data_IF_555612158059
#
_entry.id   IF_555612158059
#
_cell.length_a   1.000
_cell.length_b   1.000
_cell.length_c   1.000
_cell.angle_alpha   90.00
_cell.angle_beta   90.00
_cell.angle_gamma   90.00
#
_symmetry.space_group_name_H-M   'P 1'
#
loop_
_entity.id
_entity.type
_entity.pdbx_description
1 polymer ?
#
# COMPACT_ATOMS: atom_id res chain seq x y z
N UNK A 1 -12.49 -43.30 -5.80
CA UNK A 1 -12.88 -41.42 -5.17
C UNK A 1 -11.90 -41.19 -3.97
N UNK A 2 -10.98 -40.33 -4.03
CA UNK A 2 -10.59 -39.82 -2.63
C UNK A 2 -10.94 -38.85 -2.84
N UNK A 3 -10.95 -38.37 -1.33
CA UNK A 3 -11.30 -37.16 -0.86
C UNK A 3 -9.29 -36.44 -0.58
N UNK A 4 -9.23 -35.59 -0.62
CA UNK A 4 -8.26 -34.62 -0.55
C UNK A 4 -8.39 -33.86 0.94
N UNK A 5 -7.78 -33.76 1.76
CA UNK A 5 -7.23 -32.96 3.06
C UNK A 5 -7.41 -31.90 2.43
N UNK A 6 -8.57 -30.63 2.80
CA UNK A 6 -8.07 -29.74 2.64
C UNK A 6 -7.07 -29.57 4.07
N UNK A 7 -5.92 -28.93 3.61
CA UNK A 7 -4.93 -28.23 4.65
C UNK A 7 -5.68 -26.49 5.19
N UNK A 8 -6.65 -26.48 6.21
CA UNK A 8 -6.55 -25.37 6.57
C UNK A 8 -5.02 -24.72 7.29
N UNK A 9 -4.05 -24.39 6.42
CA UNK A 9 -2.61 -23.85 7.38
C UNK A 9 -3.57 -22.44 7.87
N UNK A 10 -3.65 -22.49 9.51
CA UNK A 10 -4.02 -22.01 10.52
C UNK A 10 -3.37 -20.61 10.38
N UNK A 11 -4.01 -20.06 9.83
CA UNK A 11 -3.06 -18.30 10.32
C UNK A 11 -3.24 -17.50 11.47
N UNK A 12 -2.74 -18.50 12.56
CA UNK A 12 -2.33 -17.69 13.95
C UNK A 12 -1.09 -18.54 14.35
N UNK A 13 -0.24 -18.32 13.83
CA UNK A 13 1.05 -18.12 14.60
C UNK A 13 2.03 -17.30 14.35
N UNK A 14 1.96 -16.01 13.88
CA UNK A 14 3.21 -15.52 14.21
C UNK A 14 3.04 -14.01 15.11
N UNK A 15 2.85 -13.84 16.11
CA UNK A 15 2.81 -12.59 17.26
C UNK A 15 3.66 -13.09 18.84
N UNK A 16 4.65 -12.86 18.58
CA UNK A 16 5.86 -12.72 19.22
C UNK A 16 7.37 -12.69 18.84
N UNK A 17 7.54 -11.42 18.56
CA UNK A 17 8.38 -10.50 19.04
C UNK A 17 8.86 -9.40 17.87
N UNK A 18 8.50 -8.23 19.26
CA UNK A 18 9.52 -6.93 19.42
C UNK A 18 8.79 -5.84 20.46
N UNK A 19 8.68 -5.66 21.48
CA UNK A 19 9.51 -5.65 22.09
C UNK A 19 9.96 -3.88 22.03
N UNK A 20 9.16 -2.84 23.24
CA UNK A 20 9.97 -2.42 24.24
C UNK A 20 11.68 -1.89 24.07
N UNK A 21 11.77 -0.60 23.72
CA UNK A 21 13.17 -0.26 23.32
C UNK A 21 13.33 1.16 23.66
N UNK A 22 13.47 2.26 24.63
CA UNK A 22 14.04 3.22 25.04
C UNK A 22 14.48 4.08 24.05
N UNK A 23 13.62 5.50 24.30
CA UNK A 23 13.73 6.77 23.93
C UNK A 23 15.56 7.12 24.17
N UNK A 24 16.27 7.58 23.12
CA UNK A 24 17.62 8.21 23.06
C UNK A 24 17.18 9.74 22.25
N UNK A 25 18.02 10.52 23.12
CA UNK A 25 18.22 11.74 23.08
C UNK A 25 18.76 12.68 22.26
N UNK A 26 18.77 13.22 21.53
CA UNK A 26 19.60 14.05 20.59
C UNK A 26 20.79 14.22 20.75
N UNK A 27 21.27 13.98 19.82
CA UNK A 27 22.91 14.72 19.22
C UNK A 27 23.32 15.41 17.93
N UNK A 28 23.26 17.11 18.17
CA UNK A 28 23.59 17.34 16.92
C UNK A 28 25.37 17.34 16.93
N UNK A 29 25.10 16.60 15.31
CA UNK A 29 26.92 17.14 14.71
C UNK A 29 27.09 18.13 13.70
N UNK A 30 27.90 19.46 14.22
CA UNK A 30 28.48 20.15 13.27
C UNK A 30 29.39 19.72 12.78
N UNK A 31 29.28 19.63 11.08
CA UNK A 31 31.18 19.12 10.82
C UNK A 31 30.99 19.17 9.38
N UNK A 32 31.67 20.35 8.65
CA UNK A 32 32.78 20.36 7.51
C UNK A 32 32.20 20.30 6.49
N UNK A 33 31.84 20.89 5.60
CA UNK A 33 31.84 21.31 3.86
C UNK A 33 33.37 21.13 3.76
N UNK A 34 33.72 20.34 3.24
CA UNK A 34 35.09 20.45 2.56
C UNK A 34 35.25 19.52 1.18
N UNK A 35 35.57 20.29 -0.29
CA UNK A 35 35.12 20.09 -1.43
C UNK A 35 36.18 19.19 -1.87
N UNK A 36 35.98 18.40 -3.02
CA UNK A 36 36.37 17.54 -3.86
C UNK A 36 36.10 17.45 -5.28
N UNK A 37 36.40 18.61 -6.17
CA UNK A 37 36.80 17.95 -7.75
C UNK A 37 36.63 16.56 -8.43
N UNK A 38 36.10 17.11 -9.03
CA UNK A 38 36.12 15.99 -10.37
C UNK A 38 36.55 14.66 -10.35
N UNK A 39 35.68 13.74 -10.57
CA UNK A 39 36.23 12.51 -11.11
C UNK A 39 34.93 12.49 -11.94
N UNK A 40 35.80 11.57 -13.07
CA UNK A 40 34.79 11.31 -14.33
C UNK A 40 33.86 9.97 -13.66
N UNK A 41 33.09 10.00 -14.66
CA UNK A 41 31.55 8.91 -14.27
C UNK A 41 32.38 7.48 -15.11
N UNK A 42 32.53 6.76 -14.04
CA UNK A 42 33.00 5.20 -14.64
C UNK A 42 31.97 5.29 -15.47
N UNK A 43 32.13 4.58 -17.08
CA UNK A 43 30.49 3.99 -17.41
C UNK A 43 30.53 2.41 -16.64
N UNK A 44 29.45 2.17 -16.07
CA UNK A 44 29.14 1.21 -15.11
C UNK A 44 28.56 0.35 -16.06
N UNK A 45 29.74 -0.79 -16.23
CA UNK A 45 29.43 -1.80 -17.18
C UNK A 45 28.55 -3.01 -15.82
N UNK A 46 27.16 -2.67 -16.07
CA UNK A 46 26.42 -3.31 -15.24
C UNK A 46 26.67 -4.81 -14.99
N UNK A 47 27.51 -4.82 -13.53
CA UNK A 47 28.43 -5.99 -13.10
C UNK A 47 27.31 -7.02 -12.53
N UNK A 48 26.88 -8.05 -13.11
CA UNK A 48 25.93 -8.84 -12.47
C UNK A 48 27.12 -9.81 -11.84
N UNK A 49 26.59 -10.14 -10.40
CA UNK A 49 27.63 -11.09 -9.39
C UNK A 49 27.64 -12.31 -10.32
N UNK A 50 28.72 -13.04 -9.65
CA UNK A 50 28.76 -13.83 -9.70
C UNK A 50 28.11 -15.49 -8.76
N UNK A 51 27.47 -16.08 -9.72
CA UNK A 51 26.13 -16.96 -8.63
C UNK A 51 27.33 -17.98 -7.32
N UNK A 52 27.00 -18.17 -6.55
CA UNK A 52 27.68 -18.38 -5.27
C UNK A 52 27.08 -20.38 -4.73
N UNK A 53 27.89 -20.96 -5.02
CA UNK A 53 26.91 -22.54 -4.57
C UNK A 53 27.03 -22.57 -3.03
N UNK A 54 26.59 -21.18 -2.37
CA UNK A 54 25.83 -21.58 -1.08
C UNK A 54 25.08 -22.21 -0.59
N UNK A 55 24.93 -23.25 0.29
CA UNK A 55 24.16 -23.26 0.52
C UNK A 55 22.80 -23.44 1.80
N UNK A 56 21.36 -23.72 1.11
CA UNK A 56 20.79 -22.87 1.79
C UNK A 56 20.17 -23.11 3.15
N UNK A 57 19.50 -22.20 3.90
CA UNK A 57 19.39 -21.61 5.19
C UNK A 57 18.91 -23.26 5.86
N UNK A 58 18.88 -23.59 6.75
CA UNK A 58 17.94 -24.49 7.57
C UNK A 58 17.04 -23.33 7.59
N UNK A 59 15.47 -24.38 7.92
CA UNK A 59 13.98 -24.09 8.04
C UNK A 59 13.78 -22.90 6.97
N UNK A 60 14.41 -22.73 5.50
CA UNK A 60 13.49 -21.66 5.07
C UNK A 60 12.28 -21.76 4.45
N UNK A 61 11.57 -20.83 4.57
CA UNK A 61 10.20 -20.78 4.28
C UNK A 61 10.25 -20.32 2.90
N UNK A 62 9.56 -21.46 2.11
CA UNK A 62 9.78 -21.54 0.66
C UNK A 62 8.96 -20.72 -0.45
N UNK A 63 7.95 -20.09 0.55
CA UNK A 63 6.97 -19.20 -0.18
C UNK A 63 6.19 -18.60 1.27
N UNK A 64 6.54 -17.42 0.72
CA UNK A 64 5.44 -16.46 1.61
C UNK A 64 3.70 -16.03 0.51
N UNK A 65 3.66 -17.16 0.31
CA UNK A 65 2.67 -17.18 -1.00
C UNK A 65 2.06 -15.61 -1.67
N UNK A 66 3.20 -15.07 -1.64
CA UNK A 66 2.83 -13.52 -1.98
C UNK A 66 3.26 -14.12 -4.27
N UNK A 67 2.29 -13.59 -4.83
CA UNK A 67 2.24 -14.05 -6.22
C UNK A 67 3.34 -12.99 -7.05
N UNK A 68 4.60 -13.23 -6.68
CA UNK A 68 5.77 -12.11 -7.26
C UNK A 68 6.77 -13.18 -7.63
N UNK A 69 6.71 -13.23 -9.44
CA UNK A 69 7.43 -13.83 -9.99
C UNK A 69 9.43 -13.39 -9.37
N UNK A 70 10.47 -14.24 -8.93
CA UNK A 70 11.46 -14.35 -8.92
C UNK A 70 11.90 -14.09 -10.43
N UNK A 71 12.89 -12.92 -10.31
CA UNK A 71 13.63 -12.48 -11.51
C UNK A 71 14.38 -14.00 -11.83
N UNK A 72 14.78 -14.31 -13.46
CA UNK A 72 15.41 -15.29 -14.21
C UNK A 72 16.81 -15.38 -14.31
N UNK A 73 17.67 -13.85 -14.10
CA UNK A 73 18.74 -13.02 -14.26
C UNK A 73 18.27 -11.95 -13.29
N UNK A 74 20.01 -11.53 -12.28
CA UNK A 74 19.78 -10.68 -11.71
C UNK A 74 21.01 -9.55 -11.80
N UNK A 75 20.14 -8.80 -12.26
CA UNK A 75 20.50 -7.26 -12.78
C UNK A 75 19.80 -6.16 -12.10
N UNK A 76 20.42 -5.07 -11.95
CA UNK A 76 20.65 -3.65 -11.11
C UNK A 76 19.01 -3.63 -11.72
N UNK A 77 18.33 -3.65 -12.96
CA UNK A 77 17.15 -3.31 -13.43
C UNK A 77 16.28 -4.42 -12.93
N UNK A 78 16.41 -5.58 -13.07
CA UNK A 78 15.95 -6.76 -12.44
C UNK A 78 15.44 -6.62 -11.38
N UNK A 79 16.34 -6.40 -10.31
CA UNK A 79 16.27 -6.41 -8.82
C UNK A 79 15.50 -6.02 -8.17
N UNK A 80 15.58 -4.08 -9.04
CA UNK A 80 14.96 -3.83 -8.21
C UNK A 80 13.27 -3.38 -8.98
N UNK A 81 12.96 -3.87 -9.35
CA UNK A 81 11.35 -4.02 -9.91
C UNK A 81 11.11 -5.32 -9.06
N UNK A 82 12.00 -6.19 -8.74
CA UNK A 82 11.34 -7.24 -8.02
C UNK A 82 11.13 -6.81 -6.73
N UNK A 83 12.09 -6.22 -6.14
CA UNK A 83 12.17 -6.07 -4.33
C UNK A 83 10.72 -4.53 -4.49
N UNK A 84 10.33 -3.86 -5.32
CA UNK A 84 9.68 -3.21 -5.09
C UNK A 84 8.53 -3.82 -4.97
N UNK A 85 8.37 -4.47 -6.12
CA UNK A 85 6.70 -5.71 -6.48
C UNK A 85 6.62 -6.54 -5.05
N UNK A 86 8.01 -6.59 -4.36
CA UNK A 86 7.52 -7.56 -3.18
C UNK A 86 7.24 -7.31 -2.20
N UNK A 87 7.92 -5.99 -1.83
CA UNK A 87 8.02 -4.91 -0.85
C UNK A 87 6.26 -4.66 -0.93
N UNK A 88 5.72 -4.30 -1.84
CA UNK A 88 4.49 -3.59 -1.90
C UNK A 88 3.40 -5.11 -1.33
N UNK A 89 3.58 -6.58 -2.09
CA UNK A 89 3.11 -7.88 -1.72
C UNK A 89 3.15 -7.47 -0.22
N UNK A 90 4.47 -7.68 0.51
CA UNK A 90 4.85 -8.54 1.59
C UNK A 90 4.10 -7.08 2.49
N UNK A 91 4.18 -5.95 2.30
CA UNK A 91 3.27 -4.91 3.44
C UNK A 91 2.01 -5.55 3.49
N UNK A 92 1.66 -5.33 2.18
CA UNK A 92 -0.13 -5.90 2.08
C UNK A 92 -0.38 -7.00 2.90
N UNK A 93 0.20 -8.22 2.90
CA UNK A 93 0.24 -9.50 3.47
C UNK A 93 0.52 -9.45 4.50
N UNK A 94 1.83 -9.09 5.09
CA UNK A 94 2.03 -9.69 6.31
C UNK A 94 2.10 -8.47 7.50
N UNK A 95 2.10 -7.16 7.27
CA UNK A 95 2.51 -6.14 7.74
C UNK A 95 1.09 -5.55 8.48
N UNK A 96 0.20 -5.33 7.53
CA UNK A 96 -0.82 -4.82 7.60
C UNK A 96 -1.69 -5.71 7.14
N UNK A 97 -2.54 -5.97 8.54
CA UNK A 97 -3.95 -6.52 8.31
C UNK A 97 -4.67 -5.85 8.05
N UNK A 98 -4.77 -5.43 6.80
CA UNK A 98 -6.46 -4.32 6.06
C UNK A 98 -7.06 -5.37 5.94
N UNK A 99 -7.78 -5.13 6.58
CA UNK A 99 -9.33 -5.73 6.07
C UNK A 99 -10.29 -4.84 5.58
N UNK A 100 -10.67 -4.36 4.65
CA UNK A 100 -11.58 -3.16 4.05
C UNK A 100 -13.10 -3.12 4.94
N UNK A 101 -12.74 -1.99 5.48
CA UNK A 101 -14.51 -1.55 6.41
C UNK A 101 -15.57 -1.50 5.78
N UNK A 102 -15.67 -0.94 4.55
CA UNK A 102 -16.77 -0.17 3.16
C UNK A 102 -16.03 -1.01 2.20
N UNK A 103 -16.76 -0.96 1.04
CA UNK A 103 -16.63 -1.13 -0.32
C UNK A 103 -16.27 -0.05 -0.71
N UNK A 104 -15.99 1.28 -0.65
CA UNK A 104 -14.79 2.67 -1.16
C UNK A 104 -13.70 2.69 -0.01
N UNK A 105 -13.35 1.72 0.56
CA UNK A 105 -12.10 1.50 1.21
C UNK A 105 -11.23 1.67 0.19
N UNK A 106 -9.76 2.47 0.21
CA UNK A 106 -8.76 2.02 -0.73
C UNK A 106 -7.37 2.04 -0.34
N UNK A 107 -6.63 1.50 -0.12
CA UNK A 107 -5.62 0.57 0.24
C UNK A 107 -4.04 1.25 -0.75
N UNK A 108 -3.49 2.10 -0.59
CA UNK A 108 -2.53 2.79 -1.54
C UNK A 108 -1.46 2.33 -1.02
N UNK A 109 -0.29 1.61 -1.86
CA UNK A 109 0.92 1.51 -1.40
C UNK A 109 1.90 2.12 -2.53
N UNK A 110 2.88 2.51 -2.38
CA UNK A 110 4.12 2.54 -3.46
C UNK A 110 5.33 2.53 -2.61
N UNK A 111 6.14 2.00 -2.98
CA UNK A 111 7.84 1.31 -2.87
C UNK A 111 8.47 1.97 -3.93
N UNK A 112 9.87 2.48 -3.49
CA UNK A 112 10.95 2.77 -4.40
C UNK A 112 12.12 2.82 -3.67
N UNK A 113 13.49 2.10 -5.01
CA UNK A 113 14.45 2.07 -4.59
C UNK A 113 15.31 3.32 -4.64
N UNK A 114 16.30 3.42 -3.89
CA UNK A 114 16.94 4.80 -3.25
C UNK A 114 17.63 5.29 -4.01
N UNK A 115 18.80 4.60 -3.96
CA UNK A 115 20.12 3.96 -4.46
C UNK A 115 20.85 3.55 -5.60
N UNK A 116 19.31 2.83 -6.03
CA UNK A 116 19.76 1.47 -6.69
C UNK A 116 20.23 0.41 -6.46
N UNK A 117 20.20 -1.10 -6.72
CA UNK A 117 21.14 -2.23 -6.13
C UNK A 117 22.53 -1.87 -6.19
N UNK A 118 22.75 -2.77 -5.39
CA UNK A 118 24.31 -2.70 -4.91
C UNK A 118 25.14 -4.21 -5.05
N UNK A 119 25.76 -4.78 -6.01
CA UNK A 119 26.13 -6.08 -5.92
C UNK A 119 27.03 -6.19 -4.74
N UNK A 120 26.69 -7.64 -4.31
CA UNK A 120 27.46 -7.43 -3.25
C UNK A 120 27.30 -9.27 -2.74
N UNK A 121 28.61 -10.18 -2.70
CA UNK A 121 28.63 -11.59 -1.87
C UNK A 121 27.85 -12.33 -2.54
N UNK A 122 27.92 -12.13 -4.18
CA UNK A 122 26.95 -13.47 -4.74
C UNK A 122 25.02 -12.67 -5.24
N UNK A 123 25.04 -11.29 -4.56
CA UNK A 123 23.60 -11.42 -5.02
C UNK A 123 23.39 -9.39 -4.55
N UNK A 124 22.60 -8.50 -4.14
CA UNK A 124 22.73 -7.40 -4.28
C UNK A 124 21.74 -7.50 -3.11
N UNK A 125 22.31 -5.79 -2.72
CA UNK A 125 21.69 -4.80 -1.54
C UNK A 125 20.89 -4.07 -2.11
N UNK A 126 19.69 -3.63 -1.37
CA UNK A 126 19.10 -2.42 -2.36
C UNK A 126 18.25 -1.76 -1.03
N UNK A 127 18.32 -0.35 -1.16
CA UNK A 127 17.79 0.16 0.30
C UNK A 127 16.30 0.21 -0.53
N UNK A 128 15.31 0.68 -0.26
CA UNK A 128 13.89 0.80 -0.10
C UNK A 128 13.53 1.67 0.63
N UNK A 129 12.51 2.99 -0.26
CA UNK A 129 11.80 3.64 0.85
C UNK A 129 9.88 3.37 0.11
N UNK A 130 9.45 3.19 1.41
CA UNK A 130 7.99 3.09 0.81
C UNK A 130 7.15 4.21 1.53
N UNK A 131 5.87 4.15 1.07
CA UNK A 131 4.66 5.11 1.76
C UNK A 131 3.27 4.32 0.57
N UNK A 132 2.89 4.13 1.83
CA UNK A 132 1.27 4.26 1.86
C UNK A 132 0.51 5.03 2.60
N UNK A 133 -1.15 4.51 2.41
CA UNK A 133 -2.22 5.32 2.90
C UNK A 133 -3.35 4.37 2.78
N UNK A 134 -4.46 4.06 4.23
CA UNK A 134 -5.52 3.81 4.27
C UNK A 134 -6.20 4.76 4.09
N UNK A 135 -7.56 5.09 2.88
CA UNK A 135 -7.97 5.91 2.33
C UNK A 135 -9.70 5.30 2.81
N UNK A 136 -9.93 6.29 4.36
CA UNK A 136 -11.34 5.44 4.80
C UNK A 136 -12.14 6.67 4.12
N UNK A 137 -12.60 6.36 3.30
CA UNK A 137 -13.84 7.48 2.63
C UNK A 137 -14.88 8.20 3.93
N UNK A 138 -15.18 9.35 3.93
CA UNK A 138 -16.37 10.06 4.56
C UNK A 138 -17.43 10.47 3.21
N UNK A 139 -18.61 10.90 3.94
CA UNK A 139 -19.50 10.95 2.44
C UNK A 139 -19.49 12.77 3.03
N UNK A 140 -19.33 13.66 1.91
CA UNK A 140 -19.54 14.46 2.02
C UNK A 140 -21.20 15.05 0.96
N UNK A 141 -21.99 15.25 1.45
CA UNK A 141 -23.97 15.14 0.81
C UNK A 141 -24.26 16.87 0.82
N UNK A 142 -24.36 17.33 -0.25
CA UNK A 142 -24.53 18.42 -0.28
C UNK A 142 -26.13 18.88 -1.27
N UNK A 143 -26.98 19.03 -0.66
CA UNK A 143 -28.36 19.32 -1.56
C UNK A 143 -28.93 20.77 -1.25
N UNK A 144 -28.82 20.95 -2.39
CA UNK A 144 -29.53 22.13 -3.37
C UNK A 144 -31.08 21.73 -4.48
N UNK A 145 -31.44 22.99 -4.34
CA UNK A 145 -32.88 23.23 -4.97
C UNK A 145 -32.22 23.21 -6.64
N UNK A 146 -32.53 22.67 -7.57
CA UNK A 146 -32.71 22.19 -8.99
C UNK A 146 -33.66 23.58 -9.50
N UNK A 147 -33.11 24.12 -10.77
CA UNK A 147 -34.41 24.19 -11.39
C UNK A 147 -35.46 23.10 -12.17
N UNK A 148 -36.58 22.90 -11.44
CA UNK A 148 -37.63 22.15 -11.36
C UNK A 148 -38.15 22.12 -13.15
N UNK A 149 -38.39 20.95 -13.72
CA UNK A 149 -38.82 21.09 -15.14
C UNK A 149 -40.13 22.11 -14.72
N UNK A 150 -40.09 22.55 -16.15
CA UNK A 150 -40.72 24.12 -16.55
C UNK A 150 -42.29 24.13 -15.88
N UNK A 151 -42.96 23.22 -15.47
CA UNK A 151 -44.07 23.16 -14.87
C UNK A 151 -44.46 22.68 -13.41
N UNK A 152 -43.35 22.74 -12.45
CA UNK A 152 -43.48 22.84 -10.96
C UNK A 152 -43.72 24.22 -10.15
N UNK A 153 -44.24 24.04 -9.01
CA UNK A 153 -44.34 25.23 -8.21
C UNK A 153 -43.06 25.38 -6.98
N UNK A 154 -42.50 26.19 -7.15
CA UNK A 154 -41.06 26.59 -6.46
C UNK A 154 -41.25 27.46 -4.75
N UNK A 155 -40.91 26.69 -3.47
CA UNK A 155 -40.88 27.39 -2.26
C UNK A 155 -39.28 27.95 -1.75
N UNK A 156 -39.21 28.75 -0.93
CA UNK A 156 -37.95 29.55 -0.69
C UNK A 156 -37.05 28.51 -0.65
N UNK A 157 -35.72 29.69 -0.67
CA UNK A 157 -34.27 29.24 -0.55
C UNK A 157 -33.98 28.08 0.24
N UNK A 158 -32.89 27.12 0.55
CA UNK A 158 -32.30 26.74 1.62
C UNK A 158 -31.26 25.39 0.96
N UNK A 159 -29.71 25.68 1.20
CA UNK A 159 -28.75 25.20 0.87
C UNK A 159 -28.34 24.46 2.58
N UNK A 160 -28.41 22.57 2.12
CA UNK A 160 -27.83 22.16 2.96
C UNK A 160 -26.68 21.59 3.11
N UNK A 161 -25.52 21.73 3.74
CA UNK A 161 -24.51 20.63 3.87
C UNK A 161 -24.34 19.70 4.80
N UNK A 162 -23.57 18.56 4.83
CA UNK A 162 -23.58 17.70 5.87
C UNK A 162 -22.49 16.72 5.73
N UNK A 163 -21.73 16.92 6.64
CA UNK A 163 -20.22 15.93 6.62
C UNK A 163 -20.47 14.21 7.17
N UNK A 164 -20.50 13.52 6.72
CA UNK A 164 -20.80 11.80 7.85
C UNK A 164 -19.22 11.39 7.98
N UNK A 165 -18.71 11.36 9.03
CA UNK A 165 -17.49 10.94 9.20
C UNK A 165 -17.63 9.63 9.86
N UNK A 166 -18.78 9.79 10.51
CA UNK A 166 -18.41 8.31 11.46
C UNK A 166 -20.10 7.66 12.20
N UNK A 167 -20.65 6.61 12.12
CA UNK A 167 -20.23 5.35 12.38
C UNK A 167 -19.60 4.54 10.59
N UNK A 168 -18.98 3.98 10.62
CA UNK A 168 -18.68 3.13 9.19
C UNK A 168 -20.73 2.71 8.64
N UNK A 169 -20.96 1.52 9.28
CA UNK A 169 -22.30 1.04 8.80
C UNK A 169 -22.88 2.51 8.59
N UNK A 170 -22.98 3.39 8.79
CA UNK A 170 -24.03 4.31 8.27
C UNK A 170 -23.44 4.93 6.80
N UNK A 171 -22.01 5.00 5.79
CA UNK A 171 -21.50 5.44 4.92
C UNK A 171 -22.07 4.24 3.64
N UNK A 172 -21.81 3.09 4.33
CA UNK A 172 -22.21 2.19 3.56
C UNK A 172 -23.93 2.27 3.06
N UNK A 173 -24.73 2.56 4.36
CA UNK A 173 -26.03 2.76 4.70
C UNK A 173 -26.63 3.54 3.66
N UNK A 174 -25.87 4.41 3.28
CA UNK A 174 -26.31 5.98 2.75
C UNK A 174 -26.07 5.88 1.04
N UNK A 175 -24.61 5.16 1.01
CA UNK A 175 -24.69 4.96 -0.21
C UNK A 175 -25.25 4.08 -0.77
N UNK A 176 -25.63 3.13 -0.50
CA UNK A 176 -26.96 2.14 -0.99
C UNK A 176 -28.47 3.17 -0.99
N UNK A 177 -28.50 3.98 0.05
CA UNK A 177 -30.05 4.85 0.05
C UNK A 177 -30.19 5.92 -1.03
N UNK A 178 -28.96 6.40 -1.27
CA UNK A 178 -28.70 7.68 -2.27
C UNK A 178 -28.89 6.61 -4.30
N UNK A 179 -28.35 6.02 -3.82
CA UNK A 179 -28.10 4.67 -4.98
C UNK A 179 -29.81 4.08 -5.25
N UNK A 180 -30.78 4.33 -4.32
CA UNK A 180 -31.88 3.52 -4.49
C UNK A 180 -32.75 5.07 -4.56
N UNK A 181 -32.30 6.05 -4.49
CA UNK A 181 -33.56 7.13 -4.69
C UNK A 181 -33.58 8.03 -5.71
N UNK A 182 -32.28 7.30 -6.83
CA UNK A 182 -32.24 7.93 -8.07
C UNK A 182 -31.93 6.56 -9.15
N UNK A 183 -32.70 6.47 -10.05
CA UNK A 183 -31.86 5.47 -11.09
C UNK A 183 -30.66 5.78 -11.72
N UNK A 184 -30.35 7.27 -11.78
CA UNK A 184 -29.55 8.09 -12.55
C UNK A 184 -27.86 7.80 -11.37
N UNK A 185 -28.20 7.69 -10.16
CA UNK A 185 -27.08 7.58 -9.38
C UNK A 185 -26.61 6.91 -9.25
N UNK A 186 -25.10 6.30 -9.95
CA UNK A 186 -23.82 5.61 -10.37
C UNK A 186 -23.33 5.13 -8.42
N UNK A 187 -23.49 4.40 -8.59
CA UNK A 187 -22.78 3.27 -7.03
C UNK A 187 -21.38 4.47 -6.85
N UNK A 188 -20.91 4.59 -5.86
CA UNK A 188 -19.57 4.80 -5.35
C UNK A 188 -18.59 4.29 -5.28
N UNK A 189 -17.40 3.62 -6.35
CA UNK A 189 -16.82 2.54 -6.08
C UNK A 189 -15.66 2.86 -5.46
N UNK A 190 -14.93 4.12 -5.45
CA UNK A 190 -13.68 4.58 -4.52
C UNK A 190 -14.34 5.72 -4.10
N UNK A 191 -12.24 6.04 -3.84
CA UNK A 191 -12.89 7.55 -2.85
C UNK A 191 -12.41 8.64 -4.37
N UNK A 192 -12.69 9.96 -3.57
CA UNK A 192 -13.02 10.61 -4.91
C UNK A 192 -14.17 10.33 -5.91
N UNK A 193 -14.74 9.66 -6.40
CA UNK A 193 -16.20 9.32 -7.14
C UNK A 193 -16.82 10.66 -6.17
N UNK A 194 -18.01 11.10 -7.24
CA UNK A 194 -19.21 11.83 -6.59
C UNK A 194 -20.36 11.47 -7.69
N UNK A 195 -21.38 11.62 -6.76
CA UNK A 195 -22.70 11.03 -8.07
C UNK A 195 -23.84 11.87 -7.54
N UNK A 196 -24.46 11.86 -8.30
CA UNK A 196 -25.88 13.31 -8.17
C UNK A 196 -27.05 11.86 -8.36
N UNK A 197 -27.95 12.26 -7.18
CA UNK A 197 -29.55 11.96 -7.10
C UNK A 197 -30.49 13.30 -7.40
N UNK A 198 -31.18 13.03 -7.89
CA UNK A 198 -32.64 14.39 -8.16
C UNK A 198 -33.29 12.60 -7.67
N UNK A 199 -34.31 13.91 -6.44
CA UNK A 199 -36.04 13.51 -6.52
C UNK A 199 -36.54 14.85 -5.68
N UNK A 200 -38.06 14.73 -5.48
CA UNK A 200 -39.18 15.61 -5.49
C UNK A 200 -39.29 15.38 -3.61
N UNK A 201 -39.03 16.74 -2.75
CA UNK A 201 -39.92 16.72 -2.19
C UNK A 201 -40.72 18.43 -1.93
N UNK A 202 -41.78 18.01 -1.44
CA UNK A 202 -43.34 19.07 -1.61
C UNK A 202 -42.73 19.90 -2.73
N UNK A 203 -43.16 19.28 -3.72
CA UNK A 203 -43.10 19.77 -5.40
C UNK A 203 -42.32 20.53 -5.47
N UNK A 204 -40.74 20.16 -4.92
CA UNK A 204 -39.60 20.76 -5.68
C UNK A 204 -38.82 19.75 -5.81
N UNK A 205 -37.98 20.12 -7.05
CA UNK A 205 -36.81 19.12 -7.52
C UNK A 205 -35.43 19.02 -6.40
N UNK A 206 -35.13 18.42 -6.02
CA UNK A 206 -33.76 18.41 -5.05
C UNK A 206 -32.85 17.47 -5.31
N UNK A 207 -31.70 18.69 -6.01
CA UNK A 207 -30.32 17.76 -6.48
C UNK A 207 -29.38 17.15 -5.26
N UNK A 208 -29.51 15.83 -4.76
CA UNK A 208 -28.07 15.46 -3.98
C UNK A 208 -26.95 15.11 -4.30
N UNK A 209 -26.08 16.28 -4.66
CA UNK A 209 -25.01 16.16 -4.50
C UNK A 209 -23.75 14.78 -3.53
N UNK A 210 -23.50 13.69 -3.96
CA UNK A 210 -22.69 12.83 -3.04
C UNK A 210 -21.23 12.69 -3.11
N UNK A 211 -20.42 12.68 -2.44
CA UNK A 211 -18.57 12.84 -2.83
C UNK A 211 -18.04 11.81 -1.90
N UNK A 212 -17.31 11.04 -2.11
CA UNK A 212 -16.73 10.32 -0.79
C UNK A 212 -15.49 11.10 -1.08
N UNK A 213 -15.45 12.07 0.41
CA UNK A 213 -14.44 12.61 0.88
C UNK A 213 -13.08 11.18 1.09
N UNK A 214 -11.75 12.36 1.09
CA UNK A 214 -10.11 11.34 1.41
C UNK A 214 -9.89 11.62 2.86
N UNK A 215 -10.54 10.43 3.68
CA UNK A 215 -9.35 10.72 5.05
C UNK A 215 -8.60 9.94 4.60
N UNK A 216 -7.00 10.52 4.52
CA UNK A 216 -6.19 9.54 4.79
C UNK A 216 -5.56 9.71 5.62
N UNK A 217 -4.86 8.11 6.35
CA UNK A 217 -3.58 7.89 6.85
C UNK A 217 -2.71 7.60 6.57
N UNK A 218 -1.67 8.15 6.24
CA UNK A 218 -0.45 8.42 5.82
C UNK A 218 0.77 7.78 6.56
N UNK A 219 1.25 6.49 6.23
CA UNK A 219 2.43 5.79 6.77
C UNK A 219 4.09 5.98 5.67
N UNK A 220 5.15 5.99 6.36
CA UNK A 220 6.17 5.77 5.33
C UNK A 220 6.83 4.98 6.77
N UNK A 221 7.81 4.00 5.67
CA UNK A 221 8.72 3.09 6.17
C UNK A 221 9.96 3.48 5.34
N UNK A 222 11.11 2.37 5.96
CA UNK A 222 12.16 2.18 4.73
C UNK A 222 12.68 0.63 5.49
N UNK A 223 13.22 0.04 4.35
CA UNK A 223 13.92 -0.97 4.70
C UNK A 223 15.27 -1.72 3.66
N UNK A 224 15.85 -2.50 4.16
CA UNK A 224 16.91 -3.00 3.38
C UNK A 224 17.02 -4.28 2.70
N UNK A 225 17.11 -4.82 1.46
CA UNK A 225 17.08 -6.07 0.93
C UNK A 225 18.13 -6.62 1.18
N UNK A 226 18.15 -8.18 1.15
CA UNK A 226 19.45 -8.34 0.33
C UNK A 226 18.98 -9.68 -0.59
N UNK A 227 19.08 -9.85 -1.84
CA UNK A 227 18.26 -10.70 -3.09
C UNK A 227 19.63 -11.61 -3.40
N UNK A 228 19.47 -13.08 -3.72
CA UNK A 228 20.34 -13.50 -4.54
C UNK A 228 19.17 -14.75 -5.03
N UNK A 229 20.50 -15.38 -6.07
CA UNK A 229 19.86 -16.29 -6.87
C UNK A 229 18.82 -17.61 -6.05
N UNK A 230 18.88 -17.60 -4.58
CA UNK A 230 18.33 -18.68 -3.43
C UNK A 230 17.67 -18.10 -2.19
N UNK A 231 18.33 -16.72 -1.76
CA UNK A 231 17.34 -15.80 -0.68
C UNK A 231 16.82 -14.53 -1.10
N UNK A 232 15.47 -14.43 -0.24
CA UNK A 232 15.16 -12.96 0.08
C UNK A 232 15.37 -12.75 1.31
N UNK A 233 16.09 -11.62 1.90
CA UNK A 233 16.12 -11.03 3.46
C UNK A 233 15.96 -9.69 2.95
N UNK A 234 15.47 -9.42 4.60
CA UNK A 234 15.05 -7.94 4.79
C UNK A 234 15.32 -7.10 6.46
N UNK A 235 15.79 -6.12 6.52
CA UNK A 235 15.95 -5.55 7.74
C UNK A 235 15.24 -4.32 8.08
N UNK A 236 14.93 -3.99 8.55
CA UNK A 236 13.83 -2.59 9.24
C UNK A 236 14.78 -1.79 9.45
N UNK A 237 15.85 -1.97 9.78
CA UNK A 237 17.08 -1.05 10.62
C UNK A 237 17.55 -0.60 9.35
N UNK A 238 17.50 1.04 9.08
CA UNK A 238 18.03 2.50 8.37
C UNK A 238 20.10 1.88 8.77
N UNK A 239 20.07 1.05 9.87
CA UNK A 239 21.71 0.82 10.26
C UNK A 239 21.70 -0.94 10.10
N UNK A 240 23.08 -1.32 9.32
CA UNK A 240 23.74 -2.93 9.17
C UNK A 240 23.15 -3.58 8.12
N UNK A 241 23.53 -4.66 8.22
CA UNK A 241 23.70 -5.26 6.49
C UNK A 241 22.54 -6.01 6.76
N UNK A 242 22.29 -6.15 5.33
CA UNK A 242 20.32 -6.59 5.38
C UNK A 242 20.54 -8.34 5.22
N UNK A 243 22.03 -8.88 5.06
CA UNK A 243 22.27 -10.42 5.25
C UNK A 243 22.41 -10.94 6.49
N UNK A 244 22.35 -9.98 7.44
CA UNK A 244 21.85 -10.50 8.90
C UNK A 244 20.30 -10.15 9.28
N UNK A 245 19.71 -9.78 8.09
CA UNK A 245 18.37 -9.40 8.34
C UNK A 245 17.30 -10.65 8.39
N UNK A 246 16.45 -10.18 8.75
CA UNK A 246 14.99 -11.70 8.44
C UNK A 246 14.89 -12.65 7.04
N UNK A 247 15.15 -13.57 7.22
CA UNK A 247 14.90 -14.42 6.34
C UNK A 247 13.58 -14.72 5.57
N UNK A 248 12.78 -14.17 4.54
CA UNK A 248 12.01 -13.79 4.09
C UNK A 248 11.04 -15.35 3.26
N UNK A 249 11.92 -15.57 2.48
CA UNK A 249 11.88 -16.41 1.32
C UNK A 249 13.10 -17.27 0.81
N UNK A 250 13.48 -18.49 0.28
CA UNK A 250 14.04 -19.10 -0.51
C UNK A 250 13.09 -19.03 -1.82
N UNK A 251 14.15 -19.36 -2.99
CA UNK A 251 13.76 -20.39 -4.29
C UNK A 251 13.35 -21.32 -3.83
N UNK A 252 12.16 -22.01 -4.38
CA UNK A 252 12.00 -23.83 -4.91
C UNK A 252 12.97 -24.57 -5.62
N UNK A 253 13.84 -24.52 -4.96
CA UNK A 253 14.55 -25.58 -6.42
C UNK A 253 13.85 -26.70 -6.97
N UNK A 254 13.43 -26.10 -8.09
CA UNK A 254 12.69 -26.66 -9.46
C UNK A 254 13.57 -28.43 -9.77
#
# INVERSE_FOLDING_TARGET
MACFPHMNLSRRTLLAAAAAGTAGTAGCLDGAFGGTSGEESPTDDEASPTPTDRELPAGCPTTQDLDIEWPTELTDGSIERFVEAYENAYYREAVVEYEPATVVDEYGLAASVSDGPVAVDGGYRVVLSGSGGVYEPGLHLRAERADPPADADVAAEGEAETRVRRPRERVDELIEQVASLSADASPLEGPGDSTTAYFEVNDATVELAVQADNFHGDYWWKARYYVDEHVVRRLEDEEGDPRDGELLECRKQS
#
